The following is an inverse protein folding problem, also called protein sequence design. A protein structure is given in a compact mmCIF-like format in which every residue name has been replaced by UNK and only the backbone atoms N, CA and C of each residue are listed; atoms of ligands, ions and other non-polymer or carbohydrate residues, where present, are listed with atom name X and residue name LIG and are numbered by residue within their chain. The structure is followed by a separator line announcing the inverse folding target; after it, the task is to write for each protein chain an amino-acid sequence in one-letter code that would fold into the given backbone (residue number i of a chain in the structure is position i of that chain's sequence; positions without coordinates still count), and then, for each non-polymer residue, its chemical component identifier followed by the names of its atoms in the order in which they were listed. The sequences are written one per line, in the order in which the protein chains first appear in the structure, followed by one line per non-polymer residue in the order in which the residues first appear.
data_IF_389233246772
#
_entry.id   IF_389233246772
#
_cell.length_a   1.000
_cell.length_b   1.000
_cell.length_c   1.000
_cell.angle_alpha   90.00
_cell.angle_beta   90.00
_cell.angle_gamma   90.00
#
_symmetry.space_group_name_H-M   'P 1'
#
loop_
_entity.id
_entity.type
_entity.pdbx_description
1 polymer ?
#
# COMPACT_ATOMS: atom_id res chain seq x y z
N UNK A 1 22.04 45.21 34.66
CA UNK A 1 21.51 43.78 34.75
C UNK A 1 21.79 42.85 33.53
N UNK A 2 23.17 42.18 33.91
CA UNK A 2 23.39 41.24 33.01
C UNK A 2 22.42 39.88 32.76
N UNK A 3 21.97 40.28 31.63
CA UNK A 3 21.23 38.95 30.86
C UNK A 3 21.61 37.09 30.81
N UNK A 4 21.52 36.40 31.42
CA UNK A 4 22.35 35.46 30.91
C UNK A 4 21.08 34.59 30.29
N UNK A 5 21.49 34.84 28.74
CA UNK A 5 21.06 33.61 27.95
C UNK A 5 21.39 32.10 28.22
N UNK A 6 20.20 31.54 29.01
CA UNK A 6 19.99 29.97 28.53
C UNK A 6 20.30 29.72 27.24
N UNK A 7 21.10 28.79 26.80
CA UNK A 7 22.07 28.22 25.76
C UNK A 7 20.97 26.40 25.74
N UNK A 8 20.20 26.66 25.30
CA UNK A 8 18.94 25.09 25.51
C UNK A 8 20.37 24.52 24.37
N UNK A 9 20.79 23.55 24.98
CA UNK A 9 22.07 22.72 24.09
C UNK A 9 20.99 22.01 23.17
N UNK A 10 20.39 21.97 22.09
CA UNK A 10 19.84 21.54 21.31
C UNK A 10 20.66 20.22 21.35
N UNK A 11 20.47 18.81 21.57
CA UNK A 11 21.24 17.24 21.75
C UNK A 11 20.58 17.16 20.28
N UNK A 12 21.00 18.07 19.38
CA UNK A 12 21.08 16.63 18.06
C UNK A 12 21.47 15.33 18.26
N UNK A 13 20.85 14.60 18.72
CA UNK A 13 21.40 13.10 18.89
C UNK A 13 21.41 13.04 16.84
N UNK A 14 22.29 13.08 16.60
CA UNK A 14 22.89 12.23 15.11
C UNK A 14 22.26 11.01 14.72
N UNK A 15 20.63 10.93 14.78
CA UNK A 15 20.76 9.49 13.93
C UNK A 15 21.99 8.86 12.88
N UNK A 16 22.52 8.60 13.33
CA UNK A 16 23.26 7.65 12.60
C UNK A 16 22.35 6.54 11.64
N UNK A 17 21.86 6.72 10.40
CA UNK A 17 21.27 5.70 10.10
C UNK A 17 22.09 4.72 9.24
N UNK A 18 21.94 3.53 9.39
CA UNK A 18 22.84 2.93 8.91
C UNK A 18 22.67 2.06 7.10
N UNK A 19 23.06 2.32 6.24
CA UNK A 19 23.12 1.82 5.13
C UNK A 19 23.10 -0.10 5.02
N UNK A 20 21.60 -0.14 5.39
CA UNK A 20 22.00 -1.63 6.00
C UNK A 20 20.31 -2.02 6.04
N UNK A 21 20.13 -2.79 4.95
CA UNK A 21 19.10 -4.23 5.01
C UNK A 21 19.01 -4.10 3.02
N UNK A 22 19.20 -5.39 2.88
CA UNK A 22 18.38 -5.98 1.82
C UNK A 22 17.34 -7.65 2.46
N UNK A 23 16.58 -7.40 1.85
CA UNK A 23 15.65 -8.52 2.23
C UNK A 23 14.49 -8.38 3.33
N UNK A 24 13.86 -7.49 3.79
CA UNK A 24 12.52 -7.58 4.39
C UNK A 24 11.87 -8.17 3.84
N UNK A 25 11.10 -9.22 4.35
CA UNK A 25 9.86 -9.74 3.90
C UNK A 25 8.40 -9.03 4.65
N UNK A 26 7.65 -9.34 3.91
CA UNK A 26 6.19 -8.72 4.38
C UNK A 26 5.32 -10.13 4.10
N UNK A 27 5.02 -10.36 5.18
CA UNK A 27 4.29 -11.65 5.23
C UNK A 27 4.39 -12.68 4.78
N UNK A 28 3.50 -13.65 4.84
CA UNK A 28 3.19 -15.24 3.98
C UNK A 28 2.40 -15.29 3.66
N UNK A 29 1.53 -15.92 3.11
CA UNK A 29 0.28 -16.63 2.74
C UNK A 29 0.02 -17.40 3.93
N UNK A 30 0.66 -17.99 4.00
CA UNK A 30 0.62 -19.01 5.80
C UNK A 30 -0.49 -18.19 6.32
N UNK A 31 -0.24 -16.83 7.08
CA UNK A 31 -0.16 -16.24 7.90
C UNK A 31 -1.74 -15.78 7.53
N UNK A 32 -3.00 -15.73 8.74
CA UNK A 32 -4.28 -14.86 8.49
C UNK A 32 -4.46 -13.87 8.95
N UNK A 33 -4.22 -13.01 7.63
CA UNK A 33 -4.01 -11.60 7.88
C UNK A 33 -4.97 -10.98 6.63
N UNK A 34 -6.12 -11.05 5.85
CA UNK A 34 -6.99 -10.89 4.89
C UNK A 34 -6.93 -9.71 4.92
N UNK A 35 -7.09 -8.91 4.33
CA UNK A 35 -7.60 -7.80 3.36
C UNK A 35 -8.94 -7.59 3.10
N UNK A 36 -9.87 -7.09 3.74
CA UNK A 36 -11.22 -7.05 3.70
C UNK A 36 -11.50 -5.69 2.84
N UNK A 37 -12.55 -5.86 2.07
CA UNK A 37 -13.55 -4.38 1.80
C UNK A 37 -14.31 -3.74 2.79
N UNK A 38 -14.89 -3.27 2.43
CA UNK A 38 -16.04 -2.00 3.56
C UNK A 38 -17.40 -3.17 3.29
N UNK A 39 -17.51 -3.97 2.83
CA UNK A 39 -18.92 -4.88 2.15
C UNK A 39 -18.28 -6.02 2.79
N UNK A 40 -17.68 -6.84 3.57
CA UNK A 40 -16.68 -7.83 4.24
C UNK A 40 -16.14 -8.67 3.22
N UNK A 41 -16.26 -8.57 1.75
CA UNK A 41 -15.40 -9.58 0.98
C UNK A 41 -13.89 -9.32 0.97
N UNK A 42 -13.51 -10.30 0.54
CA UNK A 42 -11.64 -10.16 0.27
C UNK A 42 -11.45 -9.31 -0.38
N UNK A 43 -10.63 -8.05 -0.55
CA UNK A 43 -10.00 -7.69 -1.56
C UNK A 43 -9.49 -8.29 -2.79
N UNK A 44 -9.49 -8.13 -3.81
CA UNK A 44 -8.96 -8.88 -4.81
C UNK A 44 -8.42 -8.01 -5.64
N UNK A 45 -7.08 -8.87 -6.30
CA UNK A 45 -6.52 -7.69 -7.96
C UNK A 45 -7.38 -7.80 -9.02
N UNK A 46 -7.95 -9.06 -9.22
CA UNK A 46 -8.58 -9.69 -10.27
C UNK A 46 -10.31 -8.65 -9.97
N UNK A 47 -10.11 -7.72 -8.95
CA UNK A 47 -11.28 -6.59 -8.61
C UNK A 47 -10.38 -5.01 -8.95
N UNK A 48 -8.87 -4.96 -9.58
CA UNK A 48 -8.93 -3.86 -9.36
C UNK A 48 -7.95 -2.97 -8.03
N UNK A 49 -7.83 -4.15 -7.26
CA UNK A 49 -6.81 -3.45 -5.48
C UNK A 49 -5.00 -3.71 -6.02
N UNK A 50 -4.44 -3.23 -5.17
CA UNK A 50 -3.41 -2.93 -5.68
C UNK A 50 -2.58 -3.09 -3.84
N UNK A 51 -1.81 -3.66 -3.60
CA UNK A 51 -0.74 -3.38 -2.54
C UNK A 51 0.64 -2.90 -2.62
N UNK A 52 0.83 -2.04 -1.34
CA UNK A 52 2.19 -1.62 -1.82
C UNK A 52 2.84 -1.68 -0.16
N UNK A 53 4.24 -1.54 -0.37
CA UNK A 53 4.71 -2.24 1.39
C UNK A 53 5.95 -0.77 1.40
N UNK A 54 5.83 -0.70 2.70
CA UNK A 54 6.14 0.36 3.03
C UNK A 54 7.17 0.57 4.49
N UNK A 55 8.75 1.39 4.00
CA UNK A 55 9.47 1.11 5.65
C UNK A 55 9.48 2.66 5.72
N UNK A 56 10.37 3.04 6.99
CA UNK A 56 10.35 3.50 7.66
C UNK A 56 12.07 3.93 7.09
N UNK A 57 12.57 5.19 6.67
CA UNK A 57 13.54 6.21 6.75
C UNK A 57 14.10 6.61 7.15
N UNK A 58 15.06 6.83 7.81
CA UNK A 58 15.39 7.96 8.83
C UNK A 58 15.88 9.28 8.14
N UNK A 59 16.06 9.24 6.87
CA UNK A 59 16.10 10.38 6.52
C UNK A 59 14.81 10.83 5.54
N UNK A 60 14.12 10.34 4.92
CA UNK A 60 13.43 10.35 3.84
C UNK A 60 11.67 10.25 5.14
N UNK A 61 11.47 9.73 6.21
CA UNK A 61 10.48 9.12 6.72
C UNK A 61 10.01 7.95 6.00
N UNK A 62 8.35 7.57 5.80
CA UNK A 62 8.47 6.26 5.65
C UNK A 62 7.89 6.39 4.04
N UNK A 63 8.83 5.55 3.45
CA UNK A 63 9.04 5.80 2.28
C UNK A 63 8.74 3.78 1.55
N UNK A 64 8.11 4.23 -0.04
CA UNK A 64 7.61 2.93 -1.03
C UNK A 64 8.83 2.21 -0.79
N UNK A 65 9.03 0.78 -0.63
CA UNK A 65 9.35 -0.81 -0.57
C UNK A 65 9.70 -1.49 -2.03
N UNK A 66 8.19 -1.33 -2.17
CA UNK A 66 7.42 -2.19 -3.48
C UNK A 66 5.72 -1.84 -3.76
N UNK A 67 5.55 -2.50 -4.32
CA UNK A 67 4.25 -2.47 -4.92
C UNK A 67 3.83 -4.04 -6.00
N UNK A 68 3.23 -4.40 -5.54
CA UNK A 68 2.59 -5.72 -5.93
C UNK A 68 0.64 -6.08 -6.21
N UNK A 69 0.28 -7.57 -6.97
CA UNK A 69 -0.90 -7.52 -6.88
C UNK A 69 -0.83 -8.56 -5.75
N UNK A 70 -2.23 -8.96 -5.16
CA UNK A 70 -2.69 -9.79 -4.37
C UNK A 70 -2.16 -11.36 -4.93
N UNK A 71 -2.24 -12.50 -3.95
CA UNK A 71 -1.89 -13.41 -4.56
C UNK A 71 -2.89 -14.19 -5.76
N UNK A 72 -4.11 -13.98 -5.10
CA UNK A 72 -5.11 -14.08 -6.49
C UNK A 72 -4.78 -14.00 -7.94
N UNK A 73 -3.73 -13.13 -8.13
CA UNK A 73 -3.30 -12.58 -9.53
C UNK A 73 -1.72 -13.23 -9.99
N UNK A 74 -1.11 -12.66 -8.78
CA UNK A 74 -0.10 -13.11 -8.86
C UNK A 74 0.50 -14.53 -8.89
N UNK A 75 -0.31 -15.94 -8.33
CA UNK A 75 0.33 -16.90 -7.96
C UNK A 75 -1.25 -17.35 -9.17
N UNK A 76 -2.04 -16.70 -9.58
CA UNK A 76 -3.30 -17.19 -10.36
C UNK A 76 -4.08 -18.44 -9.21
N UNK A 77 -4.61 -17.69 -8.12
CA UNK A 77 -5.10 -18.87 -6.78
C UNK A 77 -6.56 -17.98 -6.72
N UNK A 78 -7.53 -18.07 -6.99
CA UNK A 78 -8.49 -16.83 -7.09
C UNK A 78 -9.13 -17.31 -5.31
N UNK A 79 -8.85 -18.31 -5.38
CA UNK A 79 -8.98 -18.07 -3.01
C UNK A 79 -7.97 -17.54 -2.62
N UNK A 80 -6.91 -17.01 -2.65
CA UNK A 80 -6.03 -16.47 -2.22
C UNK A 80 -5.87 -14.65 -2.57
N UNK A 81 -7.44 -14.68 -2.49
CA UNK A 81 -7.55 -12.83 -2.47
C UNK A 81 -7.84 -12.45 -1.38
N UNK A 82 -7.09 -11.40 -0.91
CA UNK A 82 -7.14 -10.38 0.41
C UNK A 82 -5.50 -10.81 0.89
N UNK A 83 -4.72 -11.66 0.23
CA UNK A 83 -3.58 -12.20 0.87
C UNK A 83 -2.10 -12.13 -0.19
N UNK A 84 -1.26 -11.42 0.01
CA UNK A 84 -0.03 -10.89 -0.26
C UNK A 84 1.51 -11.76 0.45
N UNK A 85 2.11 -11.36 -0.25
CA UNK A 85 3.61 -11.30 -0.38
C UNK A 85 4.37 -10.74 -0.74
N UNK A 86 5.73 -9.96 0.01
CA UNK A 86 6.28 -9.21 -0.36
C UNK A 86 7.74 -9.45 0.03
N UNK A 87 8.72 -9.53 -0.76
CA UNK A 87 9.88 -9.65 -0.59
C UNK A 87 10.90 -8.30 -1.29
N UNK A 88 11.57 -7.89 -0.64
CA UNK A 88 12.53 -6.92 -1.19
C UNK A 88 13.97 -7.50 -1.20
N UNK A 89 14.15 -8.47 -2.63
CA UNK A 89 15.19 -9.39 -2.98
C UNK A 89 16.44 -8.34 -2.71
N UNK A 90 17.92 -8.95 -2.43
CA UNK A 90 18.72 -8.54 -2.84
C UNK A 90 19.29 -9.24 -4.25
N UNK A 91 19.84 -8.63 -4.65
CA UNK A 91 20.33 -9.11 -6.36
C UNK A 91 21.53 -9.92 -6.35
N UNK A 92 20.51 -11.33 -7.16
CA UNK A 92 21.80 -11.84 -7.21
C UNK A 92 21.64 -13.58 -6.69
N UNK A 93 20.15 -13.97 -5.66
CA UNK A 93 20.16 -15.28 -5.51
C UNK A 93 18.56 -16.17 -5.94
N UNK A 94 18.36 -15.14 -6.79
CA UNK A 94 17.10 -16.05 -7.73
C UNK A 94 17.07 -15.18 -9.10
N UNK A 95 16.98 -15.61 -10.25
CA UNK A 95 17.26 -14.94 -11.32
C UNK A 95 15.91 -14.95 -11.98
N UNK A 96 15.61 -14.16 -12.66
CA UNK A 96 16.24 -13.23 -13.04
C UNK A 96 15.30 -11.56 -13.78
N UNK A 97 15.20 -10.75 -13.59
CA UNK A 97 14.70 -9.25 -13.75
C UNK A 97 13.92 -8.65 -12.97
N UNK A 98 14.26 -7.29 -12.28
CA UNK A 98 13.44 -5.94 -11.62
C UNK A 98 13.58 -5.88 -10.51
N UNK A 99 14.72 -6.32 -9.43
CA UNK A 99 14.44 -5.55 -8.25
C UNK A 99 15.80 -4.63 -8.26
N UNK A 100 15.62 -3.09 -8.28
CA UNK A 100 16.42 -2.49 -7.59
C UNK A 100 16.38 -2.62 -6.32
N UNK A 101 17.76 -2.64 -5.83
CA UNK A 101 18.30 -2.83 -4.33
C UNK A 101 17.82 -1.82 -3.90
N UNK A 102 16.65 -1.67 -3.12
CA UNK A 102 16.09 -0.46 -2.19
C UNK A 102 16.81 -0.39 -1.24
N UNK A 103 17.86 0.24 -1.21
CA UNK A 103 18.55 0.23 0.30
C UNK A 103 17.50 1.28 1.43
N UNK A 104 17.45 1.03 2.77
CA UNK A 104 16.57 1.81 3.43
C UNK A 104 17.64 2.50 4.43
N UNK A 105 17.53 3.71 4.69
CA UNK A 105 17.67 4.31 6.07
C UNK A 105 17.52 3.82 7.38
N UNK A 106 17.82 2.80 7.91
CA UNK A 106 17.13 2.35 8.92
C UNK A 106 17.82 2.91 10.76
N UNK A 107 16.58 2.82 11.43
CA UNK A 107 16.83 3.28 12.58
C UNK A 107 17.91 2.73 13.76
N UNK A 108 18.84 3.59 14.17
CA UNK A 108 19.51 2.52 14.82
C UNK A 108 19.34 2.82 16.62
N UNK A 109 17.85 2.54 16.38
CA UNK A 109 17.11 2.12 17.93
C UNK A 109 16.69 0.59 17.92
N UNK A 110 17.22 -0.26 17.54
CA UNK A 110 16.81 -1.83 17.65
C UNK A 110 15.17 -1.79 16.74
N UNK A 111 14.43 -0.83 16.25
CA UNK A 111 12.90 -1.00 15.66
C UNK A 111 13.10 -0.30 14.54
N UNK A 112 12.22 -1.22 13.25
CA UNK A 112 12.29 -0.86 12.49
C UNK A 112 10.69 -0.67 11.83
N UNK A 113 9.85 0.71 11.74
CA UNK A 113 8.73 0.51 11.50
C UNK A 113 8.19 0.25 10.14
N UNK A 114 7.09 -0.68 9.37
CA UNK A 114 6.50 -0.76 8.35
C UNK A 114 4.93 -0.91 8.43
N UNK A 115 4.98 -0.66 7.19
CA UNK A 115 3.24 -0.59 6.61
C UNK A 115 3.21 -1.28 5.41
N UNK A 116 2.03 -1.56 5.46
CA UNK A 116 1.12 -1.70 4.20
C UNK A 116 -0.02 -0.79 3.52
N UNK A 117 -0.30 -0.59 2.53
CA UNK A 117 -0.99 0.19 1.88
C UNK A 117 -1.58 -0.62 0.79
N UNK A 118 -3.13 -0.42 0.99
CA UNK A 118 -4.09 -1.13 -0.39
C UNK A 118 -5.05 -0.27 -0.77
N UNK A 119 -5.13 0.01 -1.84
CA UNK A 119 -6.21 0.97 -2.35
C UNK A 119 -6.52 0.46 -3.67
N UNK A 120 -8.11 0.68 -4.10
CA UNK A 120 -8.85 0.52 -5.70
C UNK A 120 -7.99 1.09 -6.67
N UNK A 121 -7.16 0.84 -7.36
CA UNK A 121 -6.17 1.46 -8.61
C UNK A 121 -7.31 1.24 -9.46
N UNK A 122 -7.98 0.45 -9.97
CA UNK A 122 -9.09 0.58 -10.94
C UNK A 122 -10.43 0.53 -10.48
N UNK A 123 -11.38 1.56 -11.01
CA UNK A 123 -12.67 1.70 -10.18
C UNK A 123 -13.60 1.59 -11.33
N UNK A 124 -13.58 0.57 -12.12
CA UNK A 124 -13.96 0.74 -13.51
C UNK A 124 -15.00 -0.56 -13.25
N UNK A 125 -15.11 -1.38 -12.44
CA UNK A 125 -15.46 -2.72 -12.00
C UNK A 125 -15.83 -3.78 -12.88
N UNK A 126 -14.60 -4.31 -13.64
CA UNK A 126 -14.76 -4.69 -14.90
C UNK A 126 -13.23 -5.94 -14.09
N UNK A 127 -13.81 -7.32 -14.44
CA UNK A 127 -12.53 -8.21 -13.72
C UNK A 127 -10.85 -7.42 -14.56
N UNK A 128 -9.69 -7.83 -13.71
CA UNK A 128 -8.51 -7.06 -14.15
C UNK A 128 -7.76 -8.69 -13.69
N UNK A 129 -6.66 -8.54 -15.48
CA UNK A 129 -5.55 -9.45 -14.92
C UNK A 129 -4.19 -9.13 -14.57
N UNK A 130 -3.39 -10.09 -14.52
CA UNK A 130 -1.96 -9.35 -13.86
C UNK A 130 -1.36 -8.19 -15.10
N UNK A 131 -1.22 -8.45 -16.06
CA UNK A 131 -1.00 -7.75 -17.58
C UNK A 131 -1.59 -5.93 -17.50
N UNK A 132 -2.55 -6.08 -16.93
CA UNK A 132 -3.65 -4.89 -16.52
C UNK A 132 -2.49 -4.04 -15.03
N UNK A 133 -1.97 -4.73 -14.22
CA UNK A 133 -1.01 -4.25 -13.34
C UNK A 133 0.40 -3.87 -13.79
N UNK A 134 1.04 -4.13 -15.18
CA UNK A 134 2.27 -4.35 -15.62
C UNK A 134 2.83 -2.61 -15.57
N UNK A 135 2.34 -2.01 -15.86
CA UNK A 135 2.36 -0.39 -16.02
C UNK A 135 3.14 0.04 -14.24
N UNK A 136 2.13 -0.24 -13.43
CA UNK A 136 1.88 0.21 -12.10
C UNK A 136 3.14 -0.71 -11.29
N UNK A 137 3.19 -1.95 -12.01
CA UNK A 137 4.50 -3.03 -11.03
C UNK A 137 5.88 -2.02 -11.57
N UNK A 138 5.74 -1.85 -12.72
CA UNK A 138 7.38 -1.58 -13.40
C UNK A 138 7.06 0.00 -13.28
N UNK A 139 6.63 0.63 -11.96
CA UNK A 139 6.59 2.85 -11.96
C UNK A 139 8.18 2.48 -10.94
N UNK A 140 8.41 3.46 -10.82
CA UNK A 140 9.30 4.31 -10.17
C UNK A 140 8.75 4.20 -8.35
N UNK A 141 9.28 3.91 -7.70
CA UNK A 141 8.75 3.88 -5.97
C UNK A 141 8.22 4.86 -5.55
N UNK A 142 8.82 6.71 -6.20
CA UNK A 142 8.77 7.47 -5.45
C UNK A 142 7.37 7.76 -6.43
N UNK A 143 7.10 7.53 -7.61
CA UNK A 143 5.98 7.42 -8.54
C UNK A 143 4.49 6.84 -7.82
N UNK A 144 4.87 5.66 -7.10
CA UNK A 144 4.19 4.69 -6.28
C UNK A 144 3.90 5.96 -5.08
N UNK A 145 4.39 6.88 -4.57
CA UNK A 145 3.78 7.58 -3.22
C UNK A 145 2.79 8.47 -3.71
N UNK A 146 3.21 8.81 -4.82
CA UNK A 146 2.54 10.10 -5.80
C UNK A 146 0.82 9.56 -6.11
N UNK A 147 1.01 8.25 -6.37
CA UNK A 147 -0.32 7.24 -7.39
C UNK A 147 -1.40 7.16 -5.45
N UNK A 148 -0.18 6.77 -4.55
CA UNK A 148 -1.26 6.27 -3.01
C UNK A 148 -2.16 7.91 -2.82
N UNK A 149 -1.19 9.11 -2.89
CA UNK A 149 -1.73 10.14 -2.32
C UNK A 149 -2.86 10.85 -3.21
N UNK A 150 -2.57 10.72 -4.85
CA UNK A 150 -3.58 11.01 -5.35
C UNK A 150 -5.31 10.06 -5.04
N UNK A 151 -5.21 9.06 -5.03
CA UNK A 151 -5.83 7.65 -4.49
C UNK A 151 -6.75 8.04 -3.48
N UNK A 152 -6.04 8.21 -2.50
CA UNK A 152 -6.56 8.48 -1.26
C UNK A 152 -7.32 10.07 -1.17
N UNK A 153 -6.74 11.21 -1.57
CA UNK A 153 -7.32 12.81 -2.19
C UNK A 153 -8.44 12.65 -3.13
N UNK A 154 -8.71 11.04 -4.01
CA UNK A 154 -10.02 10.93 -5.17
C UNK A 154 -11.27 10.04 -4.21
N UNK A 155 -10.63 9.61 -2.93
CA UNK A 155 -11.82 8.90 -2.45
C UNK A 155 -11.88 7.77 -2.46
N UNK A 156 -10.84 7.08 -3.46
CA UNK A 156 -11.17 4.99 -3.86
C UNK A 156 -11.36 4.27 -2.36
N UNK A 157 -11.35 3.50 -2.59
CA UNK A 157 -11.43 2.33 -1.25
C UNK A 157 -10.03 2.21 -0.80
N UNK A 158 -9.58 2.30 0.32
CA UNK A 158 -8.47 2.38 0.63
C UNK A 158 -8.01 1.60 2.17
N UNK A 159 -6.71 1.84 2.41
CA UNK A 159 -6.58 1.42 3.91
C UNK A 159 -5.29 0.95 4.42
N UNK A 160 -4.86 1.00 5.23
CA UNK A 160 -3.46 1.20 6.04
C UNK A 160 -3.09 0.32 7.11
N UNK A 161 -2.43 -0.79 7.15
CA UNK A 161 -2.06 -1.51 8.25
C UNK A 161 -0.38 -1.67 8.45
N UNK A 162 0.21 -1.37 9.94
CA UNK A 162 1.74 -0.96 9.97
C UNK A 162 2.05 -1.30 11.40
N UNK A 163 3.25 -1.66 11.68
CA UNK A 163 3.81 -2.57 12.55
C UNK A 163 4.98 -2.23 12.82
N UNK A 164 6.03 -2.89 13.70
CA UNK A 164 7.49 -2.28 14.29
C UNK A 164 7.79 -3.65 14.56
N UNK A 165 8.78 -3.97 13.48
CA UNK A 165 9.48 -5.40 13.90
C UNK A 165 11.38 -5.13 14.73
N UNK A 166 11.75 -6.18 15.40
CA UNK A 166 12.63 -5.65 15.82
C UNK A 166 14.13 -5.78 15.17
N UNK A 167 15.30 -4.62 15.38
CA UNK A 167 16.31 -4.89 14.16
C UNK A 167 17.40 -5.41 15.02
N UNK A 168 18.42 -5.58 14.60
CA UNK A 168 20.00 -5.85 14.93
C UNK A 168 20.44 -5.22 14.86
N UNK A 169 22.02 -4.59 15.67
CA UNK A 169 22.89 -4.08 15.84
C UNK A 169 22.76 -3.25 14.34
N UNK A 170 22.50 -3.69 12.67
CA UNK A 170 23.06 -3.56 11.80
C UNK A 170 21.47 -3.16 10.86
N UNK A 171 20.64 -2.77 11.79
CA UNK A 171 19.11 -2.93 11.03
C UNK A 171 18.50 -3.30 10.66
N UNK A 172 19.17 -5.03 10.34
CA UNK A 172 18.35 -5.83 10.05
C UNK A 172 17.51 -6.52 10.71
N UNK A 173 15.66 -7.12 10.21
CA UNK A 173 15.25 -7.84 11.34
C UNK A 173 15.70 -8.95 11.59
N UNK A 174 15.65 -8.97 13.21
CA UNK A 174 16.13 -10.27 13.71
C UNK A 174 15.43 -11.15 13.41
N UNK A 175 13.99 -11.89 12.88
CA UNK A 175 13.10 -12.82 12.47
C UNK A 175 12.89 -13.06 10.60
N UNK A 176 13.46 -11.97 10.07
CA UNK A 176 13.68 -11.99 8.56
C UNK A 176 11.97 -12.15 7.80
N UNK A 177 11.06 -12.40 8.69
CA UNK A 177 9.88 -11.84 9.04
C UNK A 177 9.74 -10.39 9.30
N UNK A 178 8.98 -9.09 8.70
CA UNK A 178 9.24 -8.03 9.25
C UNK A 178 7.84 -8.05 10.27
N UNK A 179 6.68 -8.35 10.04
CA UNK A 179 5.60 -8.72 11.14
C UNK A 179 4.63 -9.99 10.44
N UNK A 180 3.82 -9.81 11.29
CA UNK A 180 2.14 -10.55 11.22
C UNK A 180 1.70 -9.71 11.25
N UNK A 181 1.04 -8.78 10.33
CA UNK A 181 0.06 -7.68 10.46
C UNK A 181 -1.63 -8.08 11.27
N UNK A 182 -2.06 -7.44 11.51
CA UNK A 182 -3.20 -7.76 11.60
C UNK A 182 -4.37 -7.79 10.45
N UNK A 183 -5.14 -8.25 10.09
CA UNK A 183 -6.46 -8.23 9.10
C UNK A 183 -6.35 -6.55 9.08
N UNK A 184 -6.74 -5.99 7.61
CA UNK A 184 -7.19 -4.94 7.39
C UNK A 184 -8.47 -5.24 6.90
N UNK A 185 -9.48 -3.69 7.00
CA UNK A 185 -10.57 -3.94 6.56
C UNK A 185 -10.52 -2.08 5.66
N UNK A 186 -11.17 -1.94 4.57
CA UNK A 186 -10.79 -1.13 3.55
C UNK A 186 -11.72 -0.07 3.80
N UNK A 187 -11.99 1.11 3.57
CA UNK A 187 -12.75 2.21 3.81
C UNK A 187 -13.63 1.60 2.07
N UNK A 188 -15.17 2.76 2.09
CA UNK A 188 -16.09 2.42 1.67
C UNK A 188 -14.90 3.32 0.61
N UNK A 189 -15.80 3.00 -0.79
CA UNK A 189 -14.95 4.09 -1.68
C UNK A 189 -16.49 5.34 -1.92
N UNK A 190 -15.57 6.42 -1.80
CA UNK A 190 -16.55 8.18 -1.94
C UNK A 190 -16.76 8.19 -4.03
N UNK A 191 -16.08 7.02 -4.34
CA UNK A 191 -16.26 7.61 -5.73
C UNK A 191 -17.49 6.75 -6.17
N UNK A 192 -18.72 7.26 -6.81
CA UNK A 192 -19.79 6.55 -7.31
C UNK A 192 -19.68 5.63 -8.02
N UNK A 193 -19.77 4.58 -8.13
CA UNK A 193 -19.97 2.97 -8.78
C UNK A 193 -20.47 3.86 -10.45
N UNK A 194 -20.28 3.03 -11.76
CA UNK A 194 -20.56 3.31 -12.92
C UNK A 194 -22.13 2.71 -13.05
N UNK A 195 -22.31 1.87 -12.23
CA UNK A 195 -23.65 1.50 -11.76
C UNK A 195 -24.77 2.74 -11.26
N UNK A 196 -24.04 3.21 -10.25
CA UNK A 196 -24.55 4.65 -10.21
C UNK A 196 -24.78 5.79 -10.99
N UNK A 197 -23.91 6.07 -11.58
CA UNK A 197 -23.94 7.00 -12.85
C UNK A 197 -25.03 6.03 -13.33
N UNK A 198 -25.00 4.98 -14.12
CA UNK A 198 -25.87 4.70 -14.77
C UNK A 198 -27.96 4.31 -14.04
N UNK A 199 -27.79 4.00 -13.08
CA UNK A 199 -28.93 5.14 -12.17
C UNK A 199 -29.50 5.93 -12.26
N UNK A 200 -28.61 6.98 -11.92
CA UNK A 200 -28.79 8.85 -11.99
C UNK A 200 -29.34 8.65 -13.18
N UNK A 201 -28.62 8.32 -14.29
CA UNK A 201 -29.51 8.94 -16.09
C UNK A 201 -30.69 7.75 -16.20
N UNK A 202 -31.08 6.72 -15.75
CA UNK A 202 -32.17 6.08 -15.95
C UNK A 202 -32.78 7.20 -14.68
N UNK A 203 -32.76 7.59 -13.58
CA UNK A 203 -33.75 8.12 -12.78
C UNK A 203 -34.03 9.66 -13.59
N UNK A 204 -32.74 10.42 -14.31
CA UNK A 204 -33.26 12.11 -15.04
C UNK A 204 -33.95 11.52 -16.75
N UNK A 205 -33.82 10.16 -17.22
CA UNK A 205 -34.43 10.09 -18.06
C UNK A 205 -36.02 9.38 -17.87
N UNK A 206 -36.30 8.91 -16.39
CA UNK A 206 -37.61 8.72 -16.16
C UNK A 206 -38.52 10.34 -15.75
N UNK A 207 -37.74 11.28 -14.80
CA UNK A 207 -38.11 11.96 -14.26
C UNK A 207 -38.45 13.29 -16.01
N UNK A 208 -37.68 13.16 -16.63
CA UNK A 208 -38.04 14.01 -17.81
C UNK A 208 -39.52 13.26 -18.81
N UNK A 209 -39.67 11.85 -19.07
CA UNK A 209 -40.65 11.18 -18.95
C UNK A 209 -41.79 11.68 -18.71
N UNK A 210 -41.61 11.78 -17.14
CA UNK A 210 -42.46 11.99 -16.80
C UNK A 210 -43.39 13.44 -16.79
N UNK A 211 -42.46 14.63 -17.19
CA UNK A 211 -43.06 15.87 -17.36
C UNK A 211 -43.65 15.85 -18.48
N UNK A 212 -42.66 15.50 -19.77
CA UNK A 212 -43.34 15.60 -21.21
C UNK A 212 -45.14 14.76 -20.76
N UNK A 213 -44.77 13.77 -20.42
CA UNK A 213 -46.03 13.22 -20.44
C UNK A 213 -47.12 13.88 -19.78
N UNK A 214 -46.92 14.87 -19.16
CA UNK A 214 -47.69 15.54 -17.94
C UNK A 214 -48.09 17.16 -18.82
N UNK A 215 -47.71 17.69 -20.13
CA UNK A 215 -47.37 18.47 -20.43
C UNK A 215 -48.32 18.05 -21.79
N UNK A 216 -48.40 16.70 -22.32
CA UNK A 216 -49.54 16.50 -23.91
C UNK A 216 -50.52 15.97 -22.92
#
# INVERSE_FOLDING_TARGET
MKKSLMAACLLAGSVTGHAGINNLIWDNVAYDNPVYTSTGALAASAQGYVVSFWVQDTINGLICAGVDTFADLRYEMSDYAGYYIYESVEPGIYEPGQGTTTFFNTPDNGSLYTEIRVWQYFTDGQPHTQQDFDLILAADLSTIEGIWNAAVAAGVSHGTTGGSTATDSLGTPVTGLVDSYSSLTLSASAVPEPSTYAALAGLAIMAYAVIVRRRH
#
